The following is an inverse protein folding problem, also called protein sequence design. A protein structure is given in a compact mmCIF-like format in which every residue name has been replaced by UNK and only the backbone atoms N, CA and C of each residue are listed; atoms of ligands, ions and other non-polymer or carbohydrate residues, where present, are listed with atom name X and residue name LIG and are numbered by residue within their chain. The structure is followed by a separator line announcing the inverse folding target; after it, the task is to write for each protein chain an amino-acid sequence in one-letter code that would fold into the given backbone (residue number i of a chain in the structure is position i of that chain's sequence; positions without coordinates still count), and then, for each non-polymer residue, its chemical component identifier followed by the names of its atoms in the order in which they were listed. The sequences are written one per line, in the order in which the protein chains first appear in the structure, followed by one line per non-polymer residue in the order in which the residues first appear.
data_IF_072424622639
#
_entry.id   IF_072424622639
#
_cell.length_a   1.000
_cell.length_b   1.000
_cell.length_c   1.000
_cell.angle_alpha   90.00
_cell.angle_beta   90.00
_cell.angle_gamma   90.00
#
_symmetry.space_group_name_H-M   'P 1'
#
loop_
_entity.id
_entity.type
_entity.pdbx_description
1 polymer ?
#
# COMPACT_ATOMS: atom_id res chain seq x y z
N UNK A 1 -27.31 35.29 18.68
CA UNK A 1 -28.56 34.98 17.54
C UNK A 1 -28.00 34.72 16.36
N UNK A 2 -26.67 35.22 15.54
CA UNK A 2 -25.85 35.08 14.48
C UNK A 2 -25.30 34.24 14.46
N UNK A 3 -24.46 34.03 14.99
CA UNK A 3 -23.54 32.73 15.78
C UNK A 3 -24.29 31.50 15.51
N UNK A 4 -25.76 31.10 16.20
CA UNK A 4 -26.09 30.02 15.87
C UNK A 4 -27.20 29.63 14.56
N UNK A 5 -27.43 30.72 13.87
CA UNK A 5 -27.90 30.79 12.92
C UNK A 5 -26.98 29.96 11.74
N UNK A 6 -25.78 30.63 11.76
CA UNK A 6 -24.28 29.82 10.83
C UNK A 6 -24.18 28.76 10.98
N UNK A 7 -23.78 28.72 12.35
CA UNK A 7 -23.71 26.72 12.79
C UNK A 7 -24.83 26.01 12.05
N UNK A 8 -25.92 26.23 12.06
CA UNK A 8 -27.19 25.24 12.04
C UNK A 8 -26.92 25.31 10.41
N UNK A 9 -26.65 26.03 9.80
CA UNK A 9 -26.59 26.09 8.65
C UNK A 9 -25.23 25.32 7.82
N UNK A 10 -24.06 25.52 8.72
CA UNK A 10 -22.95 24.77 8.60
C UNK A 10 -23.59 23.14 8.36
N UNK A 11 -23.85 22.97 9.73
CA UNK A 11 -24.31 21.25 9.99
C UNK A 11 -25.21 20.78 8.87
N UNK A 12 -26.22 21.11 8.34
CA UNK A 12 -27.48 20.96 7.45
C UNK A 12 -26.38 20.67 5.87
N UNK A 13 -25.46 21.66 5.78
CA UNK A 13 -24.95 21.59 4.37
C UNK A 13 -23.81 20.21 4.38
N UNK A 14 -23.05 20.04 5.73
CA UNK A 14 -22.19 19.12 6.09
C UNK A 14 -23.15 17.86 5.78
N UNK A 15 -24.18 17.66 6.32
CA UNK A 15 -24.89 16.34 6.47
C UNK A 15 -25.64 16.48 4.77
N UNK A 16 -26.45 16.97 3.81
CA UNK A 16 -26.47 16.97 2.44
C UNK A 16 -25.59 16.14 1.95
N UNK A 17 -24.16 17.27 2.35
CA UNK A 17 -22.76 16.17 0.94
C UNK A 17 -22.47 15.46 1.32
N UNK A 18 -22.42 14.57 2.99
CA UNK A 18 -22.18 13.38 3.66
C UNK A 18 -22.97 12.18 2.80
N UNK A 19 -24.36 12.97 3.05
CA UNK A 19 -25.54 11.61 1.78
C UNK A 19 -25.05 11.39 0.82
N UNK A 20 -24.93 13.04 -0.11
CA UNK A 20 -24.87 12.58 -1.86
C UNK A 20 -23.36 12.01 -1.88
N UNK A 21 -22.27 12.24 -1.06
CA UNK A 21 -21.06 11.39 -1.43
C UNK A 21 -20.85 10.04 -0.93
N UNK A 22 -22.19 9.58 -0.09
CA UNK A 22 -22.58 8.35 0.41
C UNK A 22 -22.98 7.73 -0.50
N UNK A 23 -23.90 8.28 -1.19
CA UNK A 23 -24.54 7.83 -2.60
C UNK A 23 -23.85 7.54 -3.65
N UNK A 24 -22.85 8.47 -4.18
CA UNK A 24 -21.87 7.82 -4.79
C UNK A 24 -20.67 6.96 -4.63
N UNK A 25 -20.47 6.56 -3.08
CA UNK A 25 -19.52 5.28 -2.57
C UNK A 25 -20.24 4.20 -3.01
N UNK A 26 -21.66 4.19 -2.98
CA UNK A 26 -22.59 2.83 -2.71
C UNK A 26 -22.85 2.71 -4.41
N UNK A 27 -23.32 3.91 -5.21
CA UNK A 27 -23.03 3.54 -6.58
C UNK A 27 -21.59 3.00 -7.23
N UNK A 28 -20.39 3.61 -6.82
CA UNK A 28 -19.46 2.69 -7.14
C UNK A 28 -19.28 1.70 -6.88
N UNK A 29 -19.34 1.33 -5.20
CA UNK A 29 -19.32 0.00 -4.61
C UNK A 29 -20.22 -1.47 -5.41
N UNK A 30 -21.18 -0.90 -5.47
CA UNK A 30 -22.05 -1.73 -6.70
C UNK A 30 -21.65 -2.29 -8.09
N UNK A 31 -21.47 -0.76 -8.71
CA UNK A 31 -20.37 -1.20 -9.77
C UNK A 31 -19.59 -1.99 -9.90
N UNK A 32 -18.36 -1.47 -9.30
CA UNK A 32 -17.08 -2.33 -8.56
C UNK A 32 -17.22 -3.80 -8.41
N UNK A 33 -18.51 -4.24 -7.99
CA UNK A 33 -18.90 -5.38 -7.52
C UNK A 33 -19.23 -6.29 -8.69
N UNK A 34 -19.90 -5.71 -9.72
CA UNK A 34 -20.47 -6.06 -10.70
C UNK A 34 -19.75 -6.17 -12.18
N UNK A 35 -18.98 -5.17 -12.32
CA UNK A 35 -18.05 -5.09 -13.66
C UNK A 35 -16.58 -5.36 -12.95
N UNK A 36 -15.51 -6.60 -13.29
CA UNK A 36 -14.47 -6.68 -12.78
C UNK A 36 -13.31 -5.67 -13.52
N UNK A 37 -13.62 -5.16 -14.26
CA UNK A 37 -12.24 -3.62 -14.90
C UNK A 37 -12.42 -2.50 -14.49
N UNK A 38 -14.26 -2.45 -13.37
CA UNK A 38 -14.72 -1.01 -12.79
C UNK A 38 -13.44 -1.59 -11.28
N UNK A 39 -13.99 -2.49 -11.11
CA UNK A 39 -13.65 -2.99 -9.84
C UNK A 39 -12.19 -2.22 -9.17
N UNK A 40 -10.88 -2.07 -9.70
CA UNK A 40 -9.76 -1.40 -9.64
C UNK A 40 -10.46 0.31 -9.55
N UNK A 41 -11.29 0.87 -10.24
CA UNK A 41 -11.70 2.52 -9.89
C UNK A 41 -12.33 2.35 -9.06
N UNK A 42 -13.31 1.44 -8.68
CA UNK A 42 -13.91 1.41 -7.18
C UNK A 42 -13.22 1.18 -6.04
N UNK A 43 -12.23 0.59 -6.04
CA UNK A 43 -11.41 0.36 -4.94
C UNK A 43 -10.67 1.80 -4.54
N UNK A 44 -10.00 2.54 -5.56
CA UNK A 44 -9.38 3.70 -5.41
C UNK A 44 -10.87 5.33 -4.86
N UNK A 45 -11.70 4.96 -5.67
CA UNK A 45 -12.31 6.39 -6.14
C UNK A 45 -13.70 6.23 -5.53
N UNK A 46 -14.33 5.30 -4.88
CA UNK A 46 -14.98 5.32 -3.16
C UNK A 46 -14.83 5.66 -2.41
N UNK A 47 -13.18 4.81 -1.65
CA UNK A 47 -12.52 5.30 -0.66
C UNK A 47 -11.43 7.35 -0.34
N UNK A 48 -12.02 7.76 -1.94
CA UNK A 48 -11.52 8.98 -1.75
C UNK A 48 -12.58 10.29 -1.53
N UNK A 49 -14.08 9.08 -1.34
CA UNK A 49 -15.20 10.46 -1.10
C UNK A 49 -15.06 10.24 -0.08
N UNK A 50 -14.94 8.98 0.93
CA UNK A 50 -15.06 9.35 2.14
C UNK A 50 -13.82 9.83 2.92
N UNK A 51 -12.58 10.10 2.23
CA UNK A 51 -11.68 10.83 2.56
C UNK A 51 -11.51 12.39 2.39
N UNK A 52 -12.41 12.62 1.63
CA UNK A 52 -12.78 13.91 1.15
C UNK A 52 -13.89 14.70 2.25
N UNK A 53 -14.85 14.11 2.80
CA UNK A 53 -15.82 14.25 3.53
C UNK A 53 -14.88 14.59 4.96
N UNK A 54 -13.77 13.69 5.40
CA UNK A 54 -13.26 13.92 6.27
C UNK A 54 -12.23 14.81 6.58
N UNK A 55 -11.67 15.10 5.32
CA UNK A 55 -10.94 16.70 4.68
C UNK A 55 -12.02 17.93 5.31
N UNK A 56 -13.41 18.18 4.50
CA UNK A 56 -14.09 19.31 4.71
C UNK A 56 -14.88 19.44 5.89
N UNK A 57 -15.51 18.76 6.71
CA UNK A 57 -16.53 18.15 7.41
C UNK A 57 -15.97 17.10 8.98
N UNK A 58 -14.78 16.78 8.92
CA UNK A 58 -14.13 16.00 9.96
C UNK A 58 -14.46 14.97 9.71
N UNK A 59 -14.13 13.94 10.78
CA UNK A 59 -13.80 12.74 10.99
C UNK A 59 -15.32 11.96 11.13
N UNK A 60 -16.00 12.63 12.13
CA UNK A 60 -17.23 12.44 12.66
C UNK A 60 -18.23 12.22 11.32
N UNK A 61 -18.05 13.01 10.10
CA UNK A 61 -18.88 13.00 9.16
C UNK A 61 -18.15 12.02 8.24
N UNK A 62 -17.30 11.61 7.71
CA UNK A 62 -16.85 10.34 7.25
C UNK A 62 -17.02 9.13 8.09
N UNK A 63 -16.79 9.06 9.90
CA UNK A 63 -17.99 7.79 10.38
C UNK A 63 -19.28 8.01 9.34
N UNK A 64 -19.68 8.75 9.45
CA UNK A 64 -21.19 9.05 9.42
C UNK A 64 -21.70 8.15 7.64
N UNK A 65 -20.92 9.03 6.97
CA UNK A 65 -20.63 8.71 5.62
C UNK A 65 -20.42 7.22 5.30
N UNK A 66 -19.46 6.15 6.31
CA UNK A 66 -18.96 4.90 6.25
C UNK A 66 -20.23 3.84 6.57
N UNK A 67 -20.76 4.21 7.52
CA UNK A 67 -21.77 3.73 7.95
C UNK A 67 -23.03 3.80 6.97
N UNK A 68 -23.45 5.15 6.72
CA UNK A 68 -24.71 5.10 5.83
C UNK A 68 -24.39 4.29 4.27
N UNK A 69 -22.88 4.01 4.02
CA UNK A 69 -22.49 3.11 2.94
C UNK A 69 -22.89 1.87 3.21
N UNK A 70 -22.55 1.47 4.54
CA UNK A 70 -22.38 0.38 4.95
C UNK A 70 -23.72 -0.55 4.93
N UNK A 71 -24.78 0.38 5.08
CA UNK A 71 -26.26 0.22 5.69
C UNK A 71 -26.56 -0.29 3.91
N UNK A 72 -26.48 0.82 3.34
CA UNK A 72 -27.12 1.13 2.01
C UNK A 72 -26.34 -0.34 1.11
N UNK A 73 -25.43 -0.30 1.52
CA UNK A 73 -24.45 -2.06 0.47
C UNK A 73 -24.85 -3.23 1.29
N UNK A 74 -25.53 -3.15 2.58
CA UNK A 74 -25.68 -4.07 3.29
C UNK A 74 -27.07 -4.87 2.52
N UNK A 75 -27.95 -3.43 2.09
CA UNK A 75 -29.61 -3.65 2.36
C UNK A 75 -29.84 -4.21 0.63
N UNK A 76 -28.63 -3.34 -0.25
CA UNK A 76 -28.77 -3.87 -1.98
C UNK A 76 -27.81 -5.00 -2.35
N UNK A 77 -26.97 -5.07 -1.38
CA UNK A 77 -25.75 -5.97 -2.15
C UNK A 77 -25.96 -7.27 -1.51
N UNK A 78 -25.64 -7.12 0.02
CA UNK A 78 -26.04 -8.42 1.02
C UNK A 78 -24.33 -8.06 2.00
N UNK A 79 -25.05 -8.36 3.21
CA UNK A 79 -23.89 -8.03 4.79
C UNK A 79 -22.64 -8.35 4.31
N UNK A 80 -22.23 -9.42 3.87
CA UNK A 80 -20.67 -9.90 3.15
C UNK A 80 -20.24 -9.16 2.62
N UNK A 81 -20.62 -8.45 1.27
CA UNK A 81 -20.15 -7.82 0.88
C UNK A 81 -20.22 -6.48 1.29
N UNK A 82 -21.27 -5.76 1.87
CA UNK A 82 -20.63 -4.73 2.69
C UNK A 82 -19.17 -4.84 3.90
N UNK A 83 -19.26 -5.63 4.30
CA UNK A 83 -17.90 -5.95 5.13
C UNK A 83 -16.82 -6.26 4.12
N UNK A 84 -16.61 -6.64 3.36
CA UNK A 84 -16.07 -6.93 2.07
C UNK A 84 -15.20 -5.34 1.60
N UNK A 85 -16.17 -4.86 1.49
CA UNK A 85 -15.95 -3.47 0.85
C UNK A 85 -15.76 -2.63 1.65
N UNK A 86 -17.17 -2.18 1.98
CA UNK A 86 -17.03 -0.54 2.49
C UNK A 86 -16.20 -0.43 4.38
N UNK A 87 -16.32 -1.73 4.89
CA UNK A 87 -15.21 -1.72 5.99
C UNK A 87 -14.10 -1.80 5.86
N UNK A 88 -13.72 -2.98 4.62
CA UNK A 88 -12.13 -2.61 4.46
C UNK A 88 -11.52 -1.17 4.11
N UNK A 89 -11.91 -0.45 3.44
CA UNK A 89 -11.37 0.80 2.78
C UNK A 89 -11.95 1.73 3.73
N UNK A 90 -12.80 2.21 4.67
CA UNK A 90 -13.70 2.93 5.40
C UNK A 90 -12.69 3.67 6.57
N UNK A 91 -12.20 2.90 7.34
CA UNK A 91 -11.31 3.11 8.27
C UNK A 91 -9.72 3.89 7.61
N UNK A 92 -9.08 3.09 6.75
CA UNK A 92 -8.05 3.95 5.91
C UNK A 92 -8.65 5.09 5.59
N UNK A 93 -9.71 5.46 4.62
CA UNK A 93 -10.22 6.49 4.29
C UNK A 93 -10.20 7.82 5.33
N UNK A 94 -11.02 7.35 6.21
CA UNK A 94 -11.47 8.30 7.61
C UNK A 94 -9.76 8.62 8.14
N UNK A 95 -8.76 7.68 8.44
CA UNK A 95 -6.96 8.42 8.64
C UNK A 95 -6.62 8.88 7.90
N UNK A 96 -6.87 8.90 6.72
CA UNK A 96 -6.55 9.90 5.56
C UNK A 96 -7.42 11.17 5.53
N UNK A 97 -8.29 10.89 5.79
CA UNK A 97 -9.27 12.42 5.62
C UNK A 97 -8.63 13.11 7.05
N UNK A 98 -8.24 12.26 8.15
CA UNK A 98 -7.92 13.33 9.31
C UNK A 98 -6.02 13.58 9.41
N UNK A 99 -5.27 12.55 8.64
CA UNK A 99 -3.90 13.14 7.96
C UNK A 99 -3.88 14.66 7.67
N UNK A 100 -4.60 14.17 5.78
CA UNK A 100 -5.00 15.77 5.51
C UNK A 100 -5.19 16.39 5.87
N UNK A 101 -6.98 16.87 6.98
CA UNK A 101 -6.98 17.47 7.83
C UNK A 101 -5.92 18.22 8.67
N UNK A 102 -5.34 17.60 9.70
CA UNK A 102 -4.60 17.38 10.97
C UNK A 102 -2.92 17.90 10.52
N UNK A 103 -2.71 17.95 9.06
CA UNK A 103 -1.62 18.20 8.48
C UNK A 103 -0.56 17.32 8.86
N UNK A 104 -1.24 15.96 9.25
CA UNK A 104 0.45 15.03 9.70
C UNK A 104 1.49 14.76 8.51
N UNK A 105 2.54 14.22 9.30
CA UNK A 105 3.82 14.11 8.48
C UNK A 105 3.67 13.12 7.50
N UNK A 106 4.26 13.58 6.06
CA UNK A 106 4.02 12.67 4.94
C UNK A 106 4.18 11.07 5.40
N UNK A 107 4.78 10.92 6.48
CA UNK A 107 5.05 9.29 6.64
C UNK A 107 4.13 8.76 7.09
N UNK A 108 3.43 9.69 8.26
CA UNK A 108 2.54 9.01 9.11
C UNK A 108 0.84 8.80 7.71
N UNK A 109 1.27 10.00 7.09
CA UNK A 109 -0.18 9.79 6.01
C UNK A 109 -0.18 8.82 5.80
N UNK A 110 0.36 8.31 5.17
CA UNK A 110 0.83 6.70 4.52
C UNK A 110 0.89 5.63 4.96
N UNK A 111 1.32 5.41 6.54
CA UNK A 111 1.94 4.29 7.28
C UNK A 111 0.68 4.10 8.06
N UNK A 112 -0.20 5.11 8.58
CA UNK A 112 -1.07 4.99 9.63
C UNK A 112 -2.84 4.43 8.91
N UNK A 113 -2.35 4.96 7.29
CA UNK A 113 -3.43 4.56 6.93
C UNK A 113 -3.40 3.34 6.31
N UNK A 114 -1.79 3.18 5.35
CA UNK A 114 -1.75 1.89 5.04
C UNK A 114 -1.89 0.53 6.30
N UNK A 115 -1.33 0.47 7.65
CA UNK A 115 -1.54 -0.39 8.46
C UNK A 115 -3.18 -0.31 8.82
N UNK A 116 -4.14 0.31 8.74
CA UNK A 116 -5.35 0.45 9.17
C UNK A 116 -6.04 -0.40 7.89
N UNK A 117 -5.35 0.18 6.49
CA UNK A 117 -6.16 -1.16 5.28
C UNK A 117 -5.59 -2.40 5.56
N UNK A 118 -4.32 -2.45 5.79
CA UNK A 118 -3.89 -4.00 6.05
C UNK A 118 -4.19 -4.73 7.12
N UNK A 119 -4.97 -4.19 8.35
CA UNK A 119 -5.77 -5.08 9.43
C UNK A 119 -7.14 -5.31 8.92
N UNK A 120 -7.98 -4.23 8.22
CA UNK A 120 -9.12 -4.28 7.90
C UNK A 120 -9.13 -5.55 6.68
N UNK A 121 -8.33 -5.33 5.58
CA UNK A 121 -8.07 -6.39 4.77
C UNK A 121 -8.17 -7.55 5.11
N UNK A 122 -7.27 -7.89 5.86
CA UNK A 122 -6.91 -9.01 6.88
C UNK A 122 -7.82 -9.85 7.41
N UNK A 123 -9.13 -8.54 8.41
CA UNK A 123 -10.12 -9.34 8.90
C UNK A 123 -11.21 -9.53 8.17
N UNK A 124 -11.45 -8.66 6.68
CA UNK A 124 -12.28 -9.15 5.55
C UNK A 124 -12.09 -10.30 5.07
N UNK A 125 -10.58 -10.68 5.32
CA UNK A 125 -10.28 -12.22 4.84
C UNK A 125 -10.85 -13.40 5.95
N UNK A 126 -10.56 -13.39 6.96
CA UNK A 126 -11.08 -13.93 7.95
C UNK A 126 -12.37 -14.47 8.45
N UNK A 127 -13.35 -12.84 8.27
CA UNK A 127 -14.57 -13.52 8.07
C UNK A 127 -15.07 -13.63 7.11
N UNK A 128 -14.36 -13.62 5.82
CA UNK A 128 -15.27 -14.27 4.68
C UNK A 128 -15.08 -15.28 4.52
N UNK A 129 -13.86 -15.98 5.12
CA UNK A 129 -13.68 -17.35 5.22
C UNK A 129 -14.62 -18.49 6.23
N UNK A 130 -15.01 -17.58 7.44
CA UNK A 130 -15.59 -18.05 8.42
C UNK A 130 -17.20 -17.92 7.98
N UNK A 131 -17.99 -17.53 7.00
CA UNK A 131 -19.15 -16.84 6.72
C UNK A 131 -19.36 -17.72 5.15
N UNK A 132 -18.44 -17.86 4.60
CA UNK A 132 -18.66 -19.17 3.55
C UNK A 132 -18.06 -20.04 3.37
N UNK A 133 -17.56 -21.15 4.61
CA UNK A 133 -17.24 -22.46 4.72
C UNK A 133 -16.07 -22.29 3.86
N UNK A 134 -15.04 -21.30 3.53
CA UNK A 134 -13.96 -20.83 2.59
C UNK A 134 -12.69 -21.64 3.40
N UNK A 135 -12.32 -22.44 3.18
CA UNK A 135 -11.23 -23.25 3.65
C UNK A 135 -9.90 -22.39 3.16
N UNK A 136 -9.27 -21.98 4.32
CA UNK A 136 -8.05 -21.42 3.84
C UNK A 136 -6.77 -22.01 3.15
N UNK A 137 -6.90 -23.70 3.39
CA UNK A 137 -6.19 -24.27 2.95
C UNK A 137 -6.35 -24.63 1.35
N UNK A 138 -7.32 -24.19 0.62
CA UNK A 138 -7.58 -24.00 -0.89
C UNK A 138 -6.40 -22.38 -1.50
N UNK A 139 -6.31 -21.69 -0.66
CA UNK A 139 -5.35 -20.38 -0.96
C UNK A 139 -4.15 -21.57 -1.09
N UNK A 140 -3.64 -22.09 -0.37
CA UNK A 140 -2.35 -23.05 -0.28
C UNK A 140 -1.99 -23.99 -1.50
N UNK A 141 -3.50 -24.34 -1.72
CA UNK A 141 -3.28 -25.10 -2.87
C UNK A 141 -3.15 -24.50 -3.87
N UNK A 142 -4.13 -23.54 -4.52
CA UNK A 142 -3.54 -22.37 -5.81
C UNK A 142 -2.41 -22.33 -5.68
N UNK A 143 -1.44 -22.27 -4.43
CA UNK A 143 -0.50 -21.28 -4.62
C UNK A 143 0.48 -22.34 -4.89
N UNK A 144 -0.02 -23.42 -4.19
CA UNK A 144 1.23 -24.71 -4.02
C UNK A 144 1.27 -25.49 -5.08
N UNK A 145 0.00 -25.49 -5.76
CA UNK A 145 -0.21 -26.77 -7.00
C UNK A 145 -0.66 -25.52 -8.21
N UNK A 146 -1.64 -24.75 -8.56
CA UNK A 146 -1.66 -24.00 -9.42
C UNK A 146 -1.18 -23.02 -10.41
N UNK A 147 -0.92 -22.41 -9.29
CA UNK A 147 0.07 -21.27 -9.63
C UNK A 147 1.69 -21.47 -10.25
N UNK A 148 1.74 -22.75 -9.46
CA UNK A 148 3.49 -23.44 -9.84
C UNK A 148 3.17 -24.22 -10.94
N UNK A 149 2.07 -24.93 -11.46
CA UNK A 149 1.51 -25.23 -12.69
C UNK A 149 1.79 -24.39 -13.92
N UNK A 150 0.97 -23.30 -13.18
CA UNK A 150 1.06 -22.29 -14.60
C UNK A 150 2.16 -21.79 -14.91
N UNK A 151 3.15 -21.70 -13.68
CA UNK A 151 4.60 -21.02 -13.97
C UNK A 151 5.18 -22.29 -14.82
N UNK A 152 5.32 -23.57 -14.67
CA UNK A 152 5.86 -24.77 -15.23
C UNK A 152 5.42 -24.71 -16.58
N UNK A 153 4.64 -24.44 -16.97
CA UNK A 153 3.92 -24.40 -18.59
C UNK A 153 4.27 -23.55 -18.74
N UNK A 154 4.48 -22.68 -18.32
CA UNK A 154 4.70 -21.11 -19.23
C UNK A 154 6.36 -21.00 -19.89
N UNK A 155 7.25 -22.33 -18.88
CA UNK A 155 8.42 -22.46 -19.20
C UNK A 155 8.81 -23.35 -19.99
N UNK A 156 7.90 -24.62 -19.84
CA UNK A 156 8.35 -25.63 -20.70
C UNK A 156 8.27 -25.26 -22.49
N UNK A 157 7.56 -23.96 -22.93
CA UNK A 157 8.06 -23.84 -24.08
C UNK A 157 9.63 -23.33 -24.64
N UNK A 158 10.29 -22.97 -23.46
CA UNK A 158 11.36 -22.76 -23.70
C UNK A 158 12.17 -24.16 -23.80
N UNK A 159 13.89 -23.82 -24.87
CA UNK A 159 14.18 -25.06 -25.02
C UNK A 159 15.18 -25.35 -23.64
N UNK A 160 15.03 -25.40 -22.80
CA UNK A 160 15.86 -26.05 -21.62
C UNK A 160 16.32 -27.95 -21.51
N UNK A 161 17.33 -28.50 -21.25
CA UNK A 161 17.59 -29.69 -20.34
C UNK A 161 16.88 -29.92 -19.35
N UNK A 162 16.61 -31.57 -18.93
CA UNK A 162 15.95 -31.93 -18.08
C UNK A 162 16.16 -31.62 -16.77
N UNK A 163 18.05 -31.61 -16.38
CA UNK A 163 18.79 -30.94 -15.42
C UNK A 163 18.21 -29.48 -15.20
N UNK A 164 17.83 -28.64 -16.40
CA UNK A 164 18.10 -27.03 -16.31
C UNK A 164 16.51 -27.16 -15.75
N UNK A 165 15.48 -27.74 -16.37
CA UNK A 165 14.16 -27.60 -15.01
C UNK A 165 14.19 -28.41 -14.17
N UNK A 166 14.77 -29.35 -13.75
CA UNK A 166 14.69 -29.82 -12.66
C UNK A 166 15.60 -28.90 -11.37
N UNK A 167 16.18 -28.09 -11.84
CA UNK A 167 16.70 -26.91 -10.66
C UNK A 167 15.76 -25.64 -10.78
N UNK A 168 14.79 -25.62 -11.82
CA UNK A 168 14.03 -24.37 -12.15
C UNK A 168 12.61 -24.50 -11.18
N UNK A 169 12.84 -26.07 -11.26
CA UNK A 169 11.52 -26.09 -10.30
C UNK A 169 11.97 -26.01 -8.47
N UNK A 170 13.12 -26.55 -8.34
CA UNK A 170 13.04 -26.58 -6.62
C UNK A 170 13.66 -25.02 -6.53
N UNK A 171 13.89 -24.30 -6.85
CA UNK A 171 14.43 -22.82 -6.98
C UNK A 171 12.98 -21.86 -6.91
N UNK A 172 11.98 -22.90 -8.13
CA UNK A 172 10.51 -22.38 -7.58
C UNK A 172 10.15 -22.41 -6.42
N UNK A 173 10.10 -23.58 -6.04
CA UNK A 173 9.31 -24.42 -4.87
C UNK A 173 10.10 -23.66 -3.77
N UNK A 174 11.20 -23.34 -3.57
CA UNK A 174 11.93 -22.16 -2.44
C UNK A 174 11.36 -20.39 -2.56
N UNK A 175 11.48 -20.40 -3.67
CA UNK A 175 11.16 -18.83 -4.10
C UNK A 175 9.29 -18.62 -3.01
N UNK A 176 8.33 -19.46 -4.04
CA UNK A 176 6.73 -19.67 -3.20
C UNK A 176 6.70 -20.12 -1.58
N UNK A 177 8.31 -20.95 -1.35
CA UNK A 177 7.88 -21.11 0.39
C UNK A 177 8.45 -19.34 0.72
N UNK A 178 9.70 -19.04 0.11
CA UNK A 178 10.05 -17.57 0.97
C UNK A 178 8.86 -16.51 0.72
N UNK A 179 7.89 -16.64 -0.47
CA UNK A 179 6.91 -15.68 -0.89
C UNK A 179 6.02 -15.83 0.64
N UNK A 180 5.99 -17.11 0.95
CA UNK A 180 4.62 -17.25 1.67
C UNK A 180 5.09 -16.86 3.28
N UNK A 181 6.36 -17.01 3.25
CA UNK A 181 6.91 -16.69 4.59
C UNK A 181 6.79 -15.45 4.74
N UNK A 182 6.81 -14.69 4.32
CA UNK A 182 7.24 -13.07 3.77
C UNK A 182 5.20 -11.92 3.53
N UNK A 183 4.58 -13.29 3.26
CA UNK A 183 3.25 -12.23 3.16
C UNK A 183 2.83 -11.61 3.43
N UNK A 184 3.50 -10.63 4.80
CA UNK A 184 2.27 -10.09 5.72
C UNK A 184 3.28 -8.80 5.44
N UNK A 185 4.46 -8.31 5.23
CA UNK A 185 5.12 -7.54 4.48
C UNK A 185 4.82 -7.04 3.18
N UNK A 186 4.95 -8.17 2.44
CA UNK A 186 4.45 -8.03 0.80
C UNK A 186 2.69 -7.17 0.81
N UNK A 187 1.87 -7.74 1.93
CA UNK A 187 0.60 -7.42 2.24
C UNK A 187 0.39 -5.65 1.96
N UNK A 188 1.66 -5.40 3.72
CA UNK A 188 1.28 -4.15 3.77
C UNK A 188 2.25 -3.46 2.59
N UNK A 189 2.85 -3.65 1.83
CA UNK A 189 3.60 -3.09 0.83
C UNK A 189 2.45 -2.67 0.08
N UNK A 190 2.02 -3.71 -0.70
CA UNK A 190 0.72 -3.71 -1.63
C UNK A 190 -0.28 -2.39 -1.10
N UNK A 191 -0.73 -2.39 0.29
CA UNK A 191 -1.67 -1.59 0.59
C UNK A 191 -0.90 -0.05 1.10
N UNK A 192 0.30 -0.11 1.30
CA UNK A 192 0.92 1.49 1.31
C UNK A 192 1.14 1.87 -0.30
N UNK A 193 1.14 0.81 -1.31
CA UNK A 193 1.10 1.81 -2.60
C UNK A 193 -0.15 2.15 -3.01
N UNK A 194 -1.59 1.66 -2.55
CA UNK A 194 -3.02 1.42 -3.04
C UNK A 194 -3.55 3.39 -2.27
N UNK A 195 -2.77 3.58 -0.77
CA UNK A 195 -3.12 4.27 0.16
C UNK A 195 -2.06 5.24 -1.11
N UNK A 196 -0.68 5.56 -0.76
CA UNK A 196 -0.64 6.43 -1.56
C UNK A 196 -0.79 6.81 -3.05
N UNK A 197 -1.36 6.08 -3.68
CA UNK A 197 -2.40 6.05 -5.07
C UNK A 197 -3.89 6.85 -4.75
N UNK A 198 -4.37 6.32 -3.40
CA UNK A 198 -5.73 7.07 -2.80
C UNK A 198 -5.08 8.93 -2.63
N UNK A 199 -4.19 8.62 -1.55
CA UNK A 199 -3.88 10.03 -1.51
C UNK A 199 -3.36 11.28 -2.22
N UNK A 200 -2.59 10.63 -3.71
CA UNK A 200 -2.44 11.33 -4.63
C UNK A 200 -4.33 11.99 -5.12
N UNK A 201 -5.09 10.79 -5.71
CA UNK A 201 -6.39 11.33 -5.98
C UNK A 201 -6.83 12.31 -5.08
N UNK A 202 -7.38 11.77 -3.67
CA UNK A 202 -7.93 12.50 -2.75
C UNK A 202 -7.11 14.00 -2.82
N UNK A 203 -5.91 14.25 -3.00
CA UNK A 203 -5.05 15.38 -3.36
C UNK A 203 -5.33 16.26 -4.12
N UNK A 204 -5.66 15.40 -5.50
CA UNK A 204 -6.14 15.92 -7.06
C UNK A 204 -7.49 16.73 -6.91
N UNK A 205 -8.52 15.58 -6.37
CA UNK A 205 -9.97 16.14 -6.41
C UNK A 205 -9.99 17.05 -6.15
N UNK A 206 -9.85 17.12 -4.25
CA UNK A 206 -9.83 18.46 -3.30
C UNK A 206 -9.21 19.25 -3.56
N UNK A 207 -8.23 19.37 -4.44
CA UNK A 207 -7.56 20.99 -5.23
C UNK A 207 -8.36 21.58 -6.10
N UNK A 208 -8.77 20.61 -6.66
CA UNK A 208 -10.12 21.31 -7.44
C UNK A 208 -11.18 21.72 -7.44
N UNK A 209 -11.78 21.53 -5.79
CA UNK A 209 -13.07 21.49 -4.98
C UNK A 209 -12.51 22.60 -4.40
N UNK A 210 -11.71 23.36 -4.48
CA UNK A 210 -11.45 24.73 -3.34
C UNK A 210 -11.11 24.01 -2.01
N UNK A 211 -10.81 23.04 -1.28
CA UNK A 211 -10.44 22.90 -0.13
C UNK A 211 -9.04 22.97 -0.29
N UNK A 212 -8.62 23.71 0.93
CA UNK A 212 -6.92 23.75 1.13
C UNK A 212 -6.41 22.55 1.36
N UNK A 213 -5.74 21.85 0.16
CA UNK A 213 -5.06 21.07 0.30
C UNK A 213 -3.40 21.40 0.21
N UNK A 214 -2.57 20.38 1.29
CA UNK A 214 -1.51 20.50 1.24
C UNK A 214 -0.89 19.14 -0.21
N UNK A 215 -0.41 20.01 -0.74
CA UNK A 215 0.42 19.38 -2.11
C UNK A 215 1.51 18.23 -1.18
N UNK A 216 1.82 17.03 -1.94
CA UNK A 216 2.24 15.61 -1.68
C UNK A 216 3.28 16.34 -2.43
N UNK A 217 4.41 15.59 -1.73
CA UNK A 217 5.68 15.92 -1.95
C UNK A 217 6.27 14.77 -2.87
N UNK A 218 6.83 15.70 -3.74
CA UNK A 218 6.86 14.53 -4.87
C UNK A 218 8.93 13.41 -4.68
N UNK A 219 8.60 13.03 -5.56
CA UNK A 219 9.35 11.44 -5.06
C UNK A 219 10.89 11.78 -4.71
N UNK A 220 11.15 12.34 -5.39
CA UNK A 220 13.00 13.07 -5.71
C UNK A 220 13.14 13.74 -4.39
N UNK A 221 12.15 14.17 -3.74
CA UNK A 221 12.54 14.95 -2.02
C UNK A 221 11.89 14.29 -1.67
N UNK A 222 11.25 12.90 -1.18
CA UNK A 222 11.34 11.88 -0.31
C UNK A 222 12.56 11.69 0.58
N UNK A 223 12.42 11.66 1.71
CA UNK A 223 13.84 11.36 2.67
C UNK A 223 13.54 9.78 3.86
N UNK A 224 13.48 8.75 3.47
CA UNK A 224 13.83 8.12 4.71
C UNK A 224 14.28 7.57 5.88
N UNK A 225 13.99 7.60 6.95
CA UNK A 225 14.13 8.01 8.21
C UNK A 225 15.14 6.40 8.34
N UNK A 226 16.46 6.80 9.24
CA UNK A 226 17.27 6.08 9.12
C UNK A 226 17.17 4.83 10.27
N UNK A 227 16.17 4.31 10.41
CA UNK A 227 15.74 3.38 11.05
C UNK A 227 15.13 2.26 10.10
N UNK A 228 15.21 2.36 9.08
CA UNK A 228 14.61 1.46 8.26
C UNK A 228 15.62 0.84 8.38
N UNK A 229 17.53 1.60 7.92
CA UNK A 229 18.15 0.38 7.99
C UNK A 229 18.72 -0.46 9.00
N UNK A 230 17.95 0.32 10.58
CA UNK A 230 18.27 -0.72 11.56
C UNK A 230 17.38 -1.72 11.58
N UNK A 231 15.97 -1.61 11.08
CA UNK A 231 14.60 -2.71 10.95
C UNK A 231 15.38 -4.02 10.43
N UNK A 232 16.23 -3.62 8.78
CA UNK A 232 16.88 -4.09 8.06
C UNK A 232 17.94 -5.04 8.91
N UNK A 233 18.88 -4.80 9.38
CA UNK A 233 19.93 -5.16 10.23
C UNK A 233 19.39 -6.32 11.05
N UNK A 234 18.06 -5.38 11.96
CA UNK A 234 17.73 -6.76 12.75
C UNK A 234 17.04 -7.83 12.38
N UNK A 235 16.19 -7.20 11.34
CA UNK A 235 15.59 -8.21 10.96
C UNK A 235 15.97 -9.38 9.98
N UNK A 236 17.42 -8.95 9.32
CA UNK A 236 18.65 -9.91 9.09
C UNK A 236 18.91 -10.74 9.84
N UNK A 237 19.58 -10.06 10.99
CA UNK A 237 19.69 -11.25 12.42
C UNK A 237 18.81 -12.06 12.92
N UNK A 238 17.44 -11.76 12.83
CA UNK A 238 16.52 -12.32 13.03
C UNK A 238 16.58 -13.55 12.04
N UNK A 239 16.37 -13.50 11.02
CA UNK A 239 15.99 -14.30 9.68
C UNK A 239 16.79 -15.82 9.62
N UNK A 240 18.57 -15.20 9.59
CA UNK A 240 19.62 -15.97 9.71
C UNK A 240 20.61 -16.18 10.63
N UNK A 241 19.80 -15.88 11.93
CA UNK A 241 20.80 -15.97 13.13
C UNK A 241 21.00 -17.36 13.69
N UNK A 242 20.15 -18.00 12.98
CA UNK A 242 19.65 -19.20 13.82
C UNK A 242 20.80 -19.68 14.03
N UNK A 243 21.52 -20.03 12.92
CA UNK A 243 23.18 -20.69 13.16
C UNK A 243 24.19 -20.35 13.79
N UNK A 244 23.96 -18.64 14.47
CA UNK A 244 24.73 -18.26 15.70
C UNK A 244 24.03 -17.96 16.65
N UNK A 245 22.86 -17.77 16.86
CA UNK A 245 22.07 -17.80 18.05
C UNK A 245 21.65 -18.66 18.85
N UNK A 246 21.58 -20.09 18.33
CA UNK A 246 21.15 -21.15 18.35
C UNK A 246 19.62 -21.45 18.84
N UNK A 247 18.92 -20.55 18.18
CA UNK A 247 17.42 -20.50 18.57
C UNK A 247 17.11 -21.48 17.17
N UNK A 248 15.81 -22.46 17.55
CA UNK A 248 15.35 -23.62 16.16
C UNK A 248 13.93 -23.02 16.04
N UNK A 249 13.46 -21.74 16.50
CA UNK A 249 12.21 -20.90 16.33
C UNK A 249 12.08 -20.41 14.68
N UNK A 250 11.02 -21.37 14.43
CA UNK A 250 10.36 -21.09 13.08
C UNK A 250 9.91 -19.53 13.09
N UNK A 251 8.99 -18.95 13.98
CA UNK A 251 8.35 -17.67 13.99
C UNK A 251 9.52 -16.55 14.12
N UNK A 252 10.33 -17.17 14.96
CA UNK A 252 11.93 -15.89 15.42
C UNK A 252 11.91 -15.49 13.93
N UNK A 253 12.45 -16.87 12.90
CA UNK A 253 13.21 -16.52 11.15
C UNK A 253 11.84 -15.56 10.42
N UNK A 254 10.53 -16.33 11.01
CA UNK A 254 9.41 -15.39 9.60
C UNK A 254 9.49 -14.01 10.40
N UNK A 255 9.45 -13.08 11.52
CA UNK A 255 9.41 -12.22 12.21
C UNK A 255 10.75 -11.58 11.65
N UNK A 256 11.61 -12.11 10.91
CA UNK A 256 13.00 -11.47 11.01
C UNK A 256 12.58 -11.38 9.34
N UNK A 257 12.34 -12.17 8.83
CA UNK A 257 11.91 -12.07 7.42
C UNK A 257 11.18 -10.74 6.68
N UNK A 258 10.12 -10.97 7.56
CA UNK A 258 9.15 -9.88 7.08
C UNK A 258 9.86 -8.42 7.87
N UNK A 259 10.54 -8.41 8.64
CA UNK A 259 11.30 -7.21 9.29
C UNK A 259 12.60 -6.81 8.36
N UNK A 260 13.21 -8.25 7.95
CA UNK A 260 14.21 -7.61 6.45
C UNK A 260 13.38 -7.10 5.24
N UNK A 261 12.59 -7.69 5.06
CA UNK A 261 12.02 -7.20 3.33
C UNK A 261 11.65 -5.63 4.06
N UNK A 262 10.67 -5.33 5.20
CA UNK A 262 10.20 -4.32 5.51
C UNK A 262 10.96 -2.83 5.14
N UNK A 263 12.42 -3.48 6.19
CA UNK A 263 13.51 -2.53 6.07
C UNK A 263 14.10 -2.17 4.66
N UNK A 264 14.27 -3.56 3.93
CA UNK A 264 14.46 -3.47 2.70
C UNK A 264 14.08 -2.63 1.46
N UNK A 265 12.42 -2.58 1.53
CA UNK A 265 11.89 -2.06 0.81
C UNK A 265 11.78 -0.43 1.38
N UNK A 266 11.80 -0.17 2.59
CA UNK A 266 12.23 1.48 2.98
C UNK A 266 13.59 1.92 2.97
N UNK A 267 15.05 1.04 2.74
CA UNK A 267 16.07 1.26 2.10
C UNK A 267 15.69 1.32 0.49
N UNK A 268 15.74 0.65 -0.49
CA UNK A 268 14.99 0.74 -1.73
C UNK A 268 14.61 1.71 -2.05
N UNK A 269 13.50 2.16 -1.36
CA UNK A 269 12.91 3.53 -1.37
C UNK A 269 13.92 4.66 -1.84
N UNK A 270 14.45 4.63 0.21
CA UNK A 270 15.18 5.63 -0.11
C UNK A 270 16.43 5.72 -1.29
N UNK A 271 17.03 4.84 -1.37
CA UNK A 271 17.78 4.66 -3.16
C UNK A 271 17.18 4.68 -4.24
N UNK A 272 15.93 4.45 -4.44
CA UNK A 272 15.28 5.17 -5.94
C UNK A 272 15.35 6.48 -5.76
N UNK A 273 14.56 7.01 -4.79
CA UNK A 273 14.18 8.88 -4.68
C UNK A 273 15.94 9.39 -4.73
N UNK A 274 16.47 8.90 -3.99
CA UNK A 274 18.43 9.53 -4.16
C UNK A 274 18.65 9.51 -5.67
N UNK A 275 17.93 8.33 -6.25
CA UNK A 275 18.94 8.18 -7.96
C UNK A 275 17.78 9.27 -8.81
N UNK A 276 16.74 9.50 -8.11
CA UNK A 276 15.92 10.87 -8.76
C UNK A 276 16.25 11.72 -8.48
N UNK A 277 16.22 12.42 -7.55
CA UNK A 277 16.85 13.33 -6.94
C UNK A 277 18.15 14.15 -7.69
N UNK A 278 19.66 13.08 -8.07
CA UNK A 278 20.58 13.36 -8.62
C UNK A 278 20.02 13.19 -10.17
N UNK A 279 19.45 12.50 -10.81
CA UNK A 279 19.55 12.53 -12.05
C UNK A 279 18.36 13.58 -12.37
N UNK A 280 17.70 14.33 -11.19
CA UNK A 280 16.78 15.60 -11.85
C UNK A 280 17.71 16.78 -11.53
N UNK A 281 19.23 16.85 -10.56
CA UNK A 281 19.76 18.01 -10.57
C UNK A 281 20.94 18.19 -12.08
N UNK A 282 20.65 16.49 -12.83
CA UNK A 282 21.93 16.85 -14.28
C UNK A 282 20.58 16.78 -15.14
N UNK A 283 19.75 17.16 -15.01
CA UNK A 283 19.03 17.61 -15.88
C UNK A 283 18.29 16.85 -16.98
N UNK A 284 18.04 15.20 -16.38
CA UNK A 284 17.97 13.82 -17.24
C UNK A 284 16.57 14.04 -17.33
N UNK A 285 16.03 13.88 -18.63
CA UNK A 285 14.52 13.63 -18.50
C UNK A 285 13.92 12.25 -18.06
N UNK A 286 12.20 12.91 -17.63
CA UNK A 286 11.47 12.12 -16.73
C UNK A 286 11.45 10.55 -17.13
N UNK A 287 11.35 10.68 -18.76
CA UNK A 287 11.27 9.17 -19.04
C UNK A 287 13.06 8.29 -18.82
N UNK A 288 13.59 9.14 -19.34
CA UNK A 288 14.89 8.17 -18.99
C UNK A 288 15.40 8.13 -17.90
N UNK A 289 15.01 8.75 -16.89
CA UNK A 289 15.38 8.34 -15.30
C UNK A 289 14.30 7.27 -14.76
N UNK A 290 12.71 7.31 -15.55
CA UNK A 290 12.33 5.99 -15.27
C UNK A 290 12.66 4.93 -15.81
N UNK A 291 13.08 4.79 -17.23
CA UNK A 291 14.15 3.72 -17.68
C UNK A 291 14.68 3.17 -16.83
N UNK A 292 15.87 3.89 -16.33
CA UNK A 292 16.90 3.96 -15.62
C UNK A 292 16.88 2.64 -14.28
N UNK A 293 15.89 3.72 -13.92
CA UNK A 293 15.52 2.96 -12.21
C UNK A 293 14.62 1.34 -12.38
N UNK A 294 13.88 2.03 -13.83
CA UNK A 294 13.22 0.37 -13.94
C UNK A 294 14.37 -0.93 -14.12
N UNK A 295 14.90 -0.52 -15.24
CA UNK A 295 16.27 -1.30 -15.34
C UNK A 295 17.05 -1.57 -14.21
N UNK A 296 17.10 -0.90 -13.14
CA UNK A 296 18.45 -1.27 -11.99
C UNK A 296 17.28 -1.98 -10.94
N UNK A 297 15.84 -2.03 -11.09
CA UNK A 297 15.06 -2.40 -10.16
C UNK A 297 15.05 -3.77 -10.38
N UNK A 298 14.94 -4.07 -12.14
CA UNK A 298 14.93 -5.93 -12.50
C UNK A 298 16.03 -6.14 -12.39
N UNK A 299 17.41 -5.45 -12.77
CA UNK A 299 18.99 -6.11 -12.98
C UNK A 299 19.12 -6.37 -11.51
N UNK A 300 19.05 -5.51 -10.08
CA UNK A 300 19.53 -5.40 -9.21
C UNK A 300 18.65 -4.77 -8.37
N UNK A 301 18.09 -5.25 -7.58
CA UNK A 301 17.18 -4.78 -6.73
C UNK A 301 17.85 -4.31 -5.31
N UNK A 302 18.67 -5.28 -4.66
CA UNK A 302 19.66 -5.24 -3.60
C UNK A 302 20.62 -3.77 -4.13
N UNK A 303 21.07 -3.50 -5.23
CA UNK A 303 21.64 -2.40 -5.16
C UNK A 303 21.14 -1.05 -5.35
N UNK A 304 19.69 -1.36 -5.27
CA UNK A 304 18.96 -0.16 -4.52
C UNK A 304 19.42 -0.59 -2.41
N UNK A 305 18.88 -1.16 -2.35
CA UNK A 305 18.97 -0.95 -1.21
C UNK A 305 20.17 -0.34 -0.27
N UNK A 306 21.46 -1.19 -1.20
CA UNK A 306 22.39 -0.76 -0.51
C UNK A 306 22.46 0.78 -1.08
N UNK A 307 22.53 1.42 -2.21
CA UNK A 307 22.43 2.27 -2.41
C UNK A 307 21.84 3.57 -1.59
N UNK A 308 20.54 3.39 -1.12
CA UNK A 308 19.52 3.88 -0.04
C UNK A 308 20.03 3.73 1.26
N UNK A 309 20.98 2.88 1.51
CA UNK A 309 21.59 2.82 3.03
C UNK A 309 22.75 3.56 3.35
N UNK A 310 23.42 3.63 1.94
CA UNK A 310 24.61 4.71 1.85
C UNK A 310 24.31 5.95 1.94
N UNK A 311 23.13 6.30 1.51
CA UNK A 311 22.09 7.88 1.34
C UNK A 311 21.86 8.33 2.59
N UNK A 312 21.28 7.09 3.33
CA UNK A 312 20.84 7.60 5.27
C UNK A 312 21.70 7.74 5.94
N UNK A 313 23.26 7.43 5.04
CA UNK A 313 24.54 7.80 6.30
C UNK A 313 25.30 9.03 5.77
N UNK A 314 25.59 8.98 4.40
CA UNK A 314 26.51 9.96 3.89
C UNK A 314 26.03 10.93 2.98
N UNK A 315 24.44 11.06 3.10
CA UNK A 315 24.03 12.19 1.90
C UNK A 315 24.12 12.96 0.84
N UNK A 316 24.22 11.12 0.13
CA UNK A 316 25.11 11.50 -0.80
C UNK A 316 24.09 12.18 -2.23
N UNK A 317 22.69 12.53 -1.68
CA UNK A 317 22.31 13.72 -2.04
C UNK A 317 22.78 15.16 -2.14
N UNK A 318 23.15 15.67 -1.19
CA UNK A 318 24.04 16.89 -0.80
C UNK A 318 25.11 17.05 -1.29
N UNK A 319 26.05 15.57 -1.34
CA UNK A 319 27.19 15.94 -2.42
C UNK A 319 27.41 15.46 -3.64
N UNK A 320 26.21 15.33 -4.24
CA UNK A 320 26.25 15.36 -5.76
C UNK A 320 25.64 17.19 -6.45
N UNK A 321 24.50 17.13 -5.45
CA UNK A 321 23.98 19.06 -5.35
C UNK A 321 24.87 19.37 -5.60
N UNK A 322 25.84 19.49 -4.64
CA UNK A 322 26.95 20.66 -4.30
C UNK A 322 28.17 20.08 -5.96
N UNK A 323 28.11 19.70 -6.25
CA UNK A 323 29.12 19.77 -7.90
C UNK A 323 28.19 20.09 -8.96
N UNK A 324 27.04 20.31 -9.09
CA UNK A 324 26.52 20.67 -10.27
C UNK A 324 26.29 22.31 -9.87
N UNK A 325 27.04 23.39 -8.69
CA UNK A 325 26.74 24.72 -9.18
C UNK A 325 27.94 24.87 -9.34
#
# INVERSE_FOLDING_TARGET
YIEWRFMKQTNTRAMVETAFVSTIVVMLTIVGSTVPFLSLLATLVAPSGIALIGIRWGSKYSCAASVVAFVLVSLLVGPLMAMATILAYSLPSIFLGEAFRSNWSFGKLIVIPAIALTLTSLMGIFISAGLTSFDLSQINHIIDVDLKNAIIESVKQQPMTQEQMDAYIDRLDFTIQQAKRMLLAYWFAANAVVVYMLAKLVSYIGGRTNSVMRTLPTMDTWRMPIWGAGVLAVGIILAYGEQYLGYTNTIISDIGLNLALFGGMVCGLNGITCLLSIMKSYNLAGFFRFIIIAFLYVMSPMALVIYGIFDMFLDMRARFQKRSL
#
